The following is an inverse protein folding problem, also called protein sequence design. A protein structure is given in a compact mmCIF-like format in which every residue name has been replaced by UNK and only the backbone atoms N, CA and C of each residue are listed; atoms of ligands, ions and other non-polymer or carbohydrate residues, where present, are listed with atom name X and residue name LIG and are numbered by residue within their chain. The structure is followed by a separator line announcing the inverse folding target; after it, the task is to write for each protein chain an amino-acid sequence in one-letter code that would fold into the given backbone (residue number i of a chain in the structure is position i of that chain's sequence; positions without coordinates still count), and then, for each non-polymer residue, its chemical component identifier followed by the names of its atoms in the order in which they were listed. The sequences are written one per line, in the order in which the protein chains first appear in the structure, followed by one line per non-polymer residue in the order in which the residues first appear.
data_IF_033581771034
#
_entry.id   IF_033581771034
#
_cell.length_a   1.000
_cell.length_b   1.000
_cell.length_c   1.000
_cell.angle_alpha   90.00
_cell.angle_beta   90.00
_cell.angle_gamma   90.00
#
_symmetry.space_group_name_H-M   'P 1'
#
loop_
_entity.id
_entity.type
_entity.pdbx_description
1 polymer ?
#
# COMPACT_ATOMS: atom_id res chain seq x y z
N UNK A 1 -22.58 -0.09 14.05
CA UNK A 1 -21.14 0.15 13.12
C UNK A 1 -21.60 0.68 11.94
N UNK A 2 -20.77 1.90 11.41
CA UNK A 2 -20.69 1.63 9.77
C UNK A 2 -19.56 0.44 9.49
N UNK A 3 -20.05 0.33 7.68
CA UNK A 3 -19.73 -0.83 7.36
C UNK A 3 -18.52 -0.27 6.57
N UNK A 4 -17.11 -0.81 7.33
CA UNK A 4 -15.88 0.21 6.56
C UNK A 4 -15.64 -0.24 5.43
N UNK A 5 -16.12 0.43 4.17
CA UNK A 5 -15.65 0.08 3.06
C UNK A 5 -14.58 -0.17 2.63
N UNK A 6 -14.25 -0.93 1.94
CA UNK A 6 -12.66 -1.32 1.42
C UNK A 6 -11.81 -0.38 1.19
N UNK A 7 -10.28 -0.11 1.36
CA UNK A 7 -10.21 1.10 1.00
C UNK A 7 -9.46 0.41 -0.35
N UNK A 8 -9.69 1.19 -1.51
CA UNK A 8 -9.35 1.25 -2.90
C UNK A 8 -8.15 1.96 -3.12
N UNK A 9 -7.53 2.08 -4.15
CA UNK A 9 -6.72 2.57 -4.28
C UNK A 9 -7.32 4.13 -4.89
N UNK A 10 -8.21 3.89 -5.82
CA UNK A 10 -9.09 5.70 -5.71
C UNK A 10 -8.98 6.17 -4.56
N UNK A 11 -9.58 5.50 -3.32
CA UNK A 11 -9.58 7.07 -2.25
C UNK A 11 -8.93 6.87 -1.77
N UNK A 12 -7.79 6.18 -2.16
CA UNK A 12 -6.15 6.53 -1.19
C UNK A 12 -5.57 7.40 -1.90
N UNK A 13 -5.74 7.48 -3.39
CA UNK A 13 -5.18 8.43 -4.47
C UNK A 13 -5.62 10.26 -4.07
N UNK A 14 -7.32 9.92 -3.92
CA UNK A 14 -7.81 11.14 -3.88
C UNK A 14 -7.61 11.63 -2.68
N UNK A 15 -7.33 10.52 -1.37
CA UNK A 15 -6.82 11.34 -0.27
C UNK A 15 -5.54 12.25 0.00
N UNK A 16 -4.91 11.73 -1.24
CA UNK A 16 -3.60 11.80 -0.81
C UNK A 16 -2.83 13.43 -1.64
N UNK A 17 -3.77 13.08 -2.83
CA UNK A 17 -3.59 14.41 -3.55
C UNK A 17 -4.35 15.74 -3.39
N UNK A 18 -5.25 15.47 -2.20
CA UNK A 18 -5.68 16.32 -1.12
C UNK A 18 -5.15 16.78 -0.15
N UNK A 19 -4.16 15.97 0.57
CA UNK A 19 -3.41 16.39 1.57
C UNK A 19 -2.21 17.45 0.72
N UNK A 20 -2.37 17.50 -0.31
CA UNK A 20 -1.00 18.02 -0.91
C UNK A 20 0.26 17.56 -1.25
N UNK A 21 -0.02 15.96 -1.16
CA UNK A 21 1.24 14.93 -1.30
C UNK A 21 1.87 15.23 -3.02
N UNK A 22 3.00 15.67 -3.18
CA UNK A 22 3.44 15.99 -4.70
C UNK A 22 3.11 14.39 -5.76
N UNK A 23 2.45 15.06 -6.52
CA UNK A 23 2.33 13.85 -7.66
C UNK A 23 3.16 12.22 -7.95
N UNK A 24 4.51 12.26 -8.01
CA UNK A 24 5.03 11.68 -7.95
C UNK A 24 5.56 10.78 -7.16
N UNK A 25 4.74 10.96 -5.61
CA UNK A 25 5.02 10.31 -4.46
C UNK A 25 3.73 9.69 -4.08
N UNK A 26 2.81 9.87 -4.95
CA UNK A 26 1.29 9.38 -4.76
C UNK A 26 1.38 7.57 -5.36
N UNK A 27 1.34 6.70 -4.59
CA UNK A 27 1.50 5.27 -5.20
C UNK A 27 0.60 4.83 -6.15
N UNK A 28 0.96 3.96 -7.16
CA UNK A 28 0.78 3.79 -8.42
C UNK A 28 -0.48 1.90 -8.21
N UNK A 29 -0.19 1.49 -6.95
CA UNK A 29 -0.92 0.31 -6.96
C UNK A 29 -0.69 0.31 -4.65
N UNK A 30 -1.72 -0.75 -4.88
CA UNK A 30 -2.68 -0.80 -3.50
C UNK A 30 -2.93 -2.31 -3.34
N UNK A 31 -1.95 -2.98 -2.33
CA UNK A 31 -2.22 -4.19 -1.70
C UNK A 31 -2.69 -4.28 -0.39
N UNK A 32 -3.76 -4.95 0.02
CA UNK A 32 -4.42 -5.16 1.61
C UNK A 32 -3.77 -6.50 1.74
N UNK A 33 -3.06 -6.40 2.71
CA UNK A 33 -2.48 -7.40 3.19
C UNK A 33 -3.19 -7.48 4.73
N UNK A 34 -3.41 -9.56 4.98
CA UNK A 34 -3.73 -9.59 6.28
C UNK A 34 -2.67 -9.28 7.22
N UNK A 35 -1.44 -9.57 7.38
CA UNK A 35 -0.25 -9.03 7.87
C UNK A 35 1.39 -8.85 7.36
N UNK A 36 1.93 -7.88 8.18
CA UNK A 36 2.69 -7.55 7.51
C UNK A 36 4.39 -8.01 8.29
N UNK A 37 4.91 -8.41 6.92
CA UNK A 37 5.96 -9.14 7.74
C UNK A 37 7.31 -8.41 8.37
N UNK A 38 7.71 -8.82 9.77
CA UNK A 38 8.63 -8.44 10.80
C UNK A 38 9.79 -9.38 10.95
N UNK A 39 10.79 -8.55 11.26
CA UNK A 39 11.81 -9.38 12.02
C UNK A 39 11.48 -9.97 13.63
N UNK A 40 12.80 -10.42 14.07
CA UNK A 40 12.88 -10.55 15.64
C UNK A 40 12.21 -9.57 16.47
N UNK A 41 12.77 -8.52 16.24
CA UNK A 41 12.89 -7.47 16.98
C UNK A 41 11.62 -6.39 16.51
N UNK A 42 10.61 -7.16 15.79
CA UNK A 42 9.39 -6.67 15.43
C UNK A 42 9.88 -5.09 14.75
N UNK A 43 10.86 -5.16 13.66
CA UNK A 43 10.49 -3.96 12.68
C UNK A 43 10.18 -4.73 11.36
N UNK A 44 9.89 -4.03 10.53
CA UNK A 44 9.24 -4.37 9.13
C UNK A 44 10.27 -4.76 8.36
N UNK A 45 10.21 -6.07 7.35
CA UNK A 45 10.84 -6.22 6.91
C UNK A 45 10.43 -6.22 5.33
N UNK A 46 11.39 -4.93 4.73
CA UNK A 46 10.65 -4.43 3.51
C UNK A 46 11.30 -5.42 2.30
N UNK A 47 12.27 -6.20 2.42
CA UNK A 47 12.91 -7.29 1.19
C UNK A 47 11.87 -8.37 1.37
N UNK A 48 11.25 -8.61 2.01
CA UNK A 48 10.46 -9.72 2.24
C UNK A 48 8.85 -9.15 1.03
N UNK A 49 8.29 -8.12 1.65
CA UNK A 49 7.12 -7.36 0.88
C UNK A 49 7.73 -7.34 -0.58
N UNK A 50 8.74 -6.61 -0.83
CA UNK A 50 9.53 -6.51 -2.41
C UNK A 50 9.43 -7.50 -2.89
N UNK A 51 9.80 -8.97 -2.40
CA UNK A 51 10.08 -10.28 -3.42
C UNK A 51 8.62 -10.53 -3.24
N UNK A 52 7.58 -10.97 -1.97
CA UNK A 52 6.42 -11.51 -2.54
C UNK A 52 5.57 -10.82 -3.47
N UNK A 53 5.86 -9.37 -3.55
CA UNK A 53 4.95 -8.88 -5.09
C UNK A 53 6.00 -8.16 -6.10
N UNK A 54 7.37 -9.09 -6.73
CA UNK A 54 7.98 -8.86 -7.46
C UNK A 54 7.26 -9.12 -8.56
N UNK A 55 6.54 -10.40 -8.79
CA UNK A 55 6.23 -11.21 -10.11
C UNK A 55 4.24 -10.45 -10.27
N UNK A 56 4.28 -9.38 -9.46
CA UNK A 56 2.94 -8.51 -9.66
C UNK A 56 2.91 -8.13 -10.79
N UNK A 57 2.24 -7.92 -11.97
CA UNK A 57 1.87 -7.04 -13.34
C UNK A 57 1.62 -5.40 -12.70
N UNK A 58 2.08 -4.65 -13.16
CA UNK A 58 1.92 -3.34 -12.71
C UNK A 58 1.39 -2.94 -13.66
N UNK A 59 -0.03 -2.69 -13.82
CA UNK A 59 -0.84 -2.05 -14.95
C UNK A 59 -0.41 -0.76 -14.32
N UNK A 60 0.01 0.09 -15.70
CA UNK A 60 0.38 1.55 -15.53
C UNK A 60 -0.56 2.62 -15.49
#
# INVERSE_FOLDING_TARGET
MRPISPLTLKLMRTYLNDSGLRRNAIPKQLEIVENIPRNPSGKITKNVLQDQFKDIDFQR
#
